data_IF_800210448471
#
_entry.id   IF_800210448471
#
_cell.length_a   1.000
_cell.length_b   1.000
_cell.length_c   1.000
_cell.angle_alpha   90.00
_cell.angle_beta   90.00
_cell.angle_gamma   90.00
#
_symmetry.space_group_name_H-M   'P 1'
#
loop_
_entity.id
_entity.type
_entity.pdbx_description
1 polymer ?
#
# COMPACT_ATOMS: atom_id res chain seq x y z
N UNK A 1 -41.84 -19.91 -17.96
CA UNK A 1 -40.53 -19.64 -18.69
C UNK A 1 -40.18 -21.48 -18.59
N UNK A 2 -40.08 -22.11 -19.56
CA UNK A 2 -40.47 -23.66 -19.69
C UNK A 2 -38.92 -23.97 -18.96
N UNK A 3 -39.15 -24.54 -18.03
CA UNK A 3 -37.82 -25.53 -17.81
C UNK A 3 -37.68 -26.71 -18.21
N UNK A 4 -38.79 -27.21 -18.86
CA UNK A 4 -38.20 -28.07 -19.28
C UNK A 4 -37.36 -27.94 -20.47
N UNK A 5 -37.25 -27.02 -21.57
CA UNK A 5 -36.48 -26.45 -22.23
C UNK A 5 -34.70 -27.05 -22.44
N UNK A 6 -34.56 -25.97 -20.94
CA UNK A 6 -33.00 -26.26 -20.44
C UNK A 6 -32.99 -28.14 -20.25
N UNK A 7 -33.44 -28.63 -19.65
CA UNK A 7 -33.59 -29.87 -19.78
C UNK A 7 -33.23 -30.60 -21.03
N UNK A 8 -33.98 -30.60 -22.06
CA UNK A 8 -33.53 -31.25 -23.50
C UNK A 8 -32.48 -30.64 -23.95
N UNK A 9 -31.89 -29.76 -23.59
CA UNK A 9 -30.26 -29.23 -24.17
C UNK A 9 -29.49 -29.74 -23.58
N UNK A 10 -29.47 -29.32 -22.02
CA UNK A 10 -28.96 -30.69 -21.18
C UNK A 10 -28.71 -32.35 -21.92
N UNK A 11 -29.26 -33.00 -22.26
CA UNK A 11 -29.65 -34.54 -22.22
C UNK A 11 -28.88 -34.92 -23.68
N UNK A 12 -28.35 -33.46 -24.61
CA UNK A 12 -27.75 -34.14 -26.02
C UNK A 12 -26.37 -33.94 -25.13
N UNK A 13 -25.84 -35.37 -25.53
CA UNK A 13 -24.38 -35.55 -25.23
C UNK A 13 -23.17 -34.90 -26.22
N UNK A 14 -24.02 -34.11 -27.12
CA UNK A 14 -22.89 -33.16 -27.75
C UNK A 14 -22.75 -31.49 -27.60
N UNK A 15 -23.82 -31.08 -26.98
CA UNK A 15 -23.72 -30.07 -25.62
C UNK A 15 -22.85 -30.26 -24.68
N UNK A 16 -22.74 -31.39 -23.73
CA UNK A 16 -21.90 -31.26 -23.12
C UNK A 16 -20.63 -30.42 -22.88
N UNK A 17 -19.88 -31.51 -23.91
CA UNK A 17 -18.36 -31.32 -24.42
C UNK A 17 -18.38 -29.07 -24.47
N UNK A 18 -19.14 -28.70 -25.16
CA UNK A 18 -19.40 -27.18 -25.67
C UNK A 18 -19.49 -26.31 -23.96
N UNK A 19 -20.76 -26.63 -23.21
CA UNK A 19 -21.10 -26.37 -21.84
C UNK A 19 -19.34 -26.86 -21.19
N UNK A 20 -18.97 -27.83 -21.15
CA UNK A 20 -17.64 -27.54 -20.19
C UNK A 20 -16.68 -26.77 -21.19
N UNK A 21 -16.21 -26.70 -22.31
CA UNK A 21 -15.71 -25.35 -22.73
C UNK A 21 -15.39 -24.51 -22.26
N UNK A 22 -17.29 -23.72 -22.11
CA UNK A 22 -17.53 -22.42 -21.73
C UNK A 22 -16.89 -22.47 -20.19
N UNK A 23 -17.46 -23.22 -19.09
CA UNK A 23 -17.25 -23.05 -17.87
C UNK A 23 -15.41 -23.09 -17.81
N UNK A 24 -15.11 -24.04 -18.65
CA UNK A 24 -13.51 -24.26 -18.48
C UNK A 24 -12.96 -22.70 -18.49
N UNK A 25 -13.25 -21.97 -19.44
CA UNK A 25 -12.37 -20.78 -20.12
C UNK A 25 -13.02 -19.83 -19.17
N UNK A 26 -14.17 -19.86 -18.94
CA UNK A 26 -14.93 -18.68 -17.69
C UNK A 26 -13.87 -18.88 -16.45
N UNK A 27 -13.69 -20.10 -16.01
CA UNK A 27 -12.70 -20.61 -15.27
C UNK A 27 -11.32 -19.90 -15.28
N UNK A 28 -10.82 -20.12 -16.04
CA UNK A 28 -9.06 -19.92 -16.82
C UNK A 28 -9.36 -17.89 -16.33
N UNK A 29 -10.45 -17.45 -16.87
CA UNK A 29 -10.32 -16.05 -17.24
C UNK A 29 -10.68 -15.08 -15.35
N UNK A 30 -11.47 -15.68 -15.21
CA UNK A 30 -11.34 -15.65 -13.59
C UNK A 30 -10.27 -15.64 -12.89
N UNK A 31 -9.73 -17.26 -12.80
CA UNK A 31 -8.51 -16.88 -12.26
C UNK A 31 -7.79 -16.41 -12.80
N UNK A 32 -7.54 -15.96 -13.60
CA UNK A 32 -6.53 -14.85 -14.47
C UNK A 32 -7.06 -13.27 -13.88
N UNK A 33 -7.70 -13.37 -13.93
CA UNK A 33 -8.43 -11.53 -13.52
C UNK A 33 -7.90 -11.54 -11.84
N UNK A 34 -8.13 -12.56 -10.93
CA UNK A 34 -7.81 -12.66 -9.95
C UNK A 34 -5.91 -12.53 -9.36
N UNK A 35 -5.70 -12.91 -10.05
CA UNK A 35 -3.90 -12.84 -10.09
C UNK A 35 -3.19 -11.67 -10.41
N UNK A 36 -4.32 -11.03 -11.52
CA UNK A 36 -4.04 -9.45 -12.53
C UNK A 36 -4.16 -8.96 -10.82
N UNK A 37 -5.49 -9.07 -10.13
CA UNK A 37 -5.38 -8.06 -9.57
C UNK A 37 -5.02 -8.36 -8.13
N UNK A 38 -4.54 -9.28 -7.72
CA UNK A 38 -3.50 -9.40 -6.62
C UNK A 38 -2.22 -8.82 -7.25
N UNK A 39 -1.61 -9.17 -7.96
CA UNK A 39 -0.22 -8.37 -8.32
C UNK A 39 -0.46 -7.03 -8.65
N UNK A 40 -1.33 -6.41 -8.74
CA UNK A 40 -1.72 -4.49 -8.74
C UNK A 40 -2.22 -4.28 -7.63
N UNK A 41 -2.30 -5.28 -6.28
CA UNK A 41 -2.94 -4.82 -4.67
C UNK A 41 -1.02 -4.63 -4.38
N UNK A 42 -0.24 -5.95 -4.78
CA UNK A 42 1.03 -6.39 -4.10
C UNK A 42 2.04 -5.07 -4.75
N UNK A 43 1.94 -4.75 -5.99
CA UNK A 43 2.54 -3.54 -6.03
C UNK A 43 2.26 -2.14 -6.07
N UNK A 44 0.97 -1.90 -5.76
CA UNK A 44 0.56 -0.66 -5.46
C UNK A 44 1.11 -0.14 -3.67
N UNK A 45 0.71 -1.92 -3.05
CA UNK A 45 1.22 -1.72 -0.99
C UNK A 45 2.87 -1.38 -1.24
N UNK A 46 3.51 -2.46 -1.87
CA UNK A 46 4.86 -2.01 -1.90
C UNK A 46 5.74 -0.71 -2.38
N UNK A 47 5.21 -0.06 -3.47
CA UNK A 47 5.28 1.10 -3.91
C UNK A 47 4.75 2.42 -2.83
N UNK A 48 3.97 1.95 -1.99
CA UNK A 48 3.19 3.06 -1.18
C UNK A 48 4.26 2.42 0.44
N UNK A 49 4.92 1.47 0.91
CA UNK A 49 5.52 1.06 1.69
C UNK A 49 6.91 1.44 1.51
N UNK A 50 7.67 1.53 0.14
CA UNK A 50 8.56 2.17 0.07
C UNK A 50 8.89 3.41 -0.15
N UNK A 51 7.93 4.18 -0.57
CA UNK A 51 7.84 5.71 -0.33
C UNK A 51 7.49 6.29 1.19
N UNK A 52 6.68 5.38 1.46
CA UNK A 52 6.62 5.58 3.11
C UNK A 52 7.94 5.94 3.79
N UNK A 53 8.63 4.41 3.68
CA UNK A 53 9.82 4.01 4.37
C UNK A 53 10.97 5.06 4.33
N UNK A 54 11.16 6.04 2.88
CA UNK A 54 11.66 6.79 2.50
C UNK A 54 11.29 8.13 2.96
N UNK A 55 9.80 8.61 3.52
CA UNK A 55 9.56 9.73 3.76
C UNK A 55 9.98 9.89 5.58
N UNK A 56 9.46 8.52 6.45
CA UNK A 56 10.27 8.50 7.77
C UNK A 56 11.18 8.56 7.85
N UNK A 57 12.31 8.11 6.69
CA UNK A 57 13.48 7.98 7.21
C UNK A 57 14.17 9.53 7.24
N UNK A 58 13.39 10.42 5.97
CA UNK A 58 13.97 11.44 5.68
C UNK A 58 13.34 12.84 6.80
N UNK A 59 12.25 12.43 7.30
CA UNK A 59 11.62 12.95 8.16
C UNK A 59 12.54 13.09 9.36
N UNK A 60 13.10 11.43 9.73
CA UNK A 60 13.90 11.46 10.74
C UNK A 60 15.62 12.35 10.80
N UNK A 61 15.86 11.82 9.73
CA UNK A 61 17.19 12.83 9.20
C UNK A 61 17.21 14.06 8.91
N UNK A 62 16.02 14.80 8.88
CA UNK A 62 15.87 16.57 9.10
C UNK A 62 15.90 16.99 10.34
N UNK A 63 15.00 16.09 11.25
CA UNK A 63 14.90 16.55 12.37
C UNK A 63 15.84 16.43 13.59
N UNK A 64 16.85 15.29 13.10
CA UNK A 64 18.25 15.61 13.80
C UNK A 64 18.80 16.67 14.44
N UNK A 65 19.29 16.80 15.55
CA UNK A 65 19.82 18.32 16.07
C UNK A 65 20.61 18.31 15.72
N UNK A 66 21.73 18.77 15.40
CA UNK A 66 23.02 18.83 15.20
C UNK A 66 23.98 19.37 16.34
N UNK A 67 23.47 20.20 17.17
CA UNK A 67 24.23 20.09 18.38
C UNK A 67 24.62 18.72 19.33
N UNK A 68 23.75 18.14 19.67
CA UNK A 68 24.34 16.81 20.10
C UNK A 68 24.94 15.47 19.07
N UNK A 69 24.88 16.25 17.57
CA UNK A 69 25.26 15.64 16.61
C UNK A 69 26.63 15.26 16.84
N UNK A 70 27.23 16.64 17.60
CA UNK A 70 29.00 16.67 17.32
C UNK A 70 29.12 16.12 18.87
N UNK A 71 28.45 15.76 19.56
CA UNK A 71 28.77 14.52 20.84
C UNK A 71 28.54 13.22 21.28
N UNK A 72 28.23 13.19 19.51
CA UNK A 72 28.28 11.26 19.36
C UNK A 72 26.54 10.89 20.09
N UNK A 73 25.54 12.16 20.33
CA UNK A 73 24.39 11.59 20.89
C UNK A 73 23.52 11.91 19.90
N UNK A 74 22.15 10.93 19.30
CA UNK A 74 21.58 11.11 18.68
C UNK A 74 20.28 11.77 19.05
N UNK A 75 19.64 12.95 18.90
CA UNK A 75 18.57 13.57 19.17
C UNK A 75 17.71 14.23 18.14
N UNK A 76 16.20 13.40 18.14
CA UNK A 76 15.09 14.08 17.27
C UNK A 76 14.57 15.33 17.79
N UNK A 77 13.91 16.44 17.48
CA UNK A 77 12.55 17.14 17.51
C UNK A 77 11.61 16.41 16.86
N UNK A 78 10.84 15.89 18.02
CA UNK A 78 9.71 15.15 17.73
C UNK A 78 8.81 16.00 16.43
N UNK A 79 8.56 16.93 17.42
CA UNK A 79 7.48 17.88 16.42
C UNK A 79 7.79 18.14 15.23
N UNK A 80 9.10 18.22 15.18
CA UNK A 80 9.68 18.67 13.42
C UNK A 80 9.67 17.64 12.40
N UNK A 81 9.97 16.13 12.79
CA UNK A 81 10.12 15.04 12.34
C UNK A 81 8.47 14.75 12.00
N UNK A 82 7.49 14.79 12.81
CA UNK A 82 5.99 14.97 12.34
C UNK A 82 5.41 15.63 11.22
N UNK A 83 6.33 17.04 11.30
CA UNK A 83 5.65 17.79 9.86
C UNK A 83 6.31 17.71 8.83
N UNK A 84 7.69 17.65 9.07
CA UNK A 84 8.27 17.34 7.78
C UNK A 84 7.80 15.94 6.80
N UNK A 85 7.36 14.79 7.98
CA UNK A 85 6.49 13.82 7.17
C UNK A 85 5.31 13.93 6.72
N UNK A 86 4.69 14.88 7.25
CA UNK A 86 2.97 15.44 6.65
C UNK A 86 3.70 16.21 5.23
N UNK A 87 4.65 16.96 5.26
CA UNK A 87 5.40 17.59 3.91
C UNK A 87 5.20 17.17 2.77
N UNK A 88 6.04 15.85 3.63
CA UNK A 88 6.68 14.78 2.28
C UNK A 88 5.36 14.19 1.97
N UNK A 89 4.59 13.63 2.55
CA UNK A 89 3.23 13.12 2.16
C UNK A 89 2.43 13.49 0.71
N UNK A 90 2.58 15.40 1.15
CA UNK A 90 1.85 16.42 0.52
C UNK A 90 2.34 16.51 -0.49
N UNK A 91 3.45 16.45 -0.82
CA UNK A 91 4.91 16.62 -1.76
C UNK A 91 5.33 15.79 -2.89
N UNK A 92 5.87 14.82 -2.21
CA UNK A 92 6.51 13.61 -2.77
C UNK A 92 5.17 12.54 -3.36
N UNK A 93 4.39 12.49 -2.57
CA UNK A 93 3.39 11.42 -3.04
C UNK A 93 1.95 11.69 -3.22
N UNK A 94 2.23 13.40 -3.76
CA UNK A 94 1.08 14.44 -3.98
C UNK A 94 -0.40 13.66 -3.42
N UNK A 95 -0.12 13.59 -2.51
CA UNK A 95 -1.80 13.19 -1.43
C UNK A 95 -2.35 14.60 -1.09
N UNK A 96 -3.89 14.71 -1.33
CA UNK A 96 -4.54 15.91 -0.72
C UNK A 96 -4.18 15.66 1.16
N UNK A 97 -5.90 16.70 1.68
CA UNK A 97 -5.68 17.02 2.56
C UNK A 97 -5.89 15.64 3.30
N UNK A 98 -6.82 15.34 2.61
CA UNK A 98 -7.30 13.67 3.34
C UNK A 98 -6.45 12.35 2.85
N UNK A 99 -5.45 12.51 2.83
CA UNK A 99 -3.99 11.65 2.25
C UNK A 99 -4.82 10.71 1.30
N UNK A 100 -5.39 11.37 0.31
CA UNK A 100 -6.13 10.82 -0.36
C UNK A 100 -5.38 11.30 -1.87
N UNK A 101 -4.82 10.24 -2.71
CA UNK A 101 -4.24 10.03 -3.97
C UNK A 101 -4.89 9.68 -4.95
N UNK A 102 -5.03 10.81 -6.26
CA UNK A 102 -5.72 11.19 -7.25
C UNK A 102 -4.96 11.24 -8.37
N UNK A 103 -5.70 10.59 -9.58
CA UNK A 103 -4.40 10.79 -10.74
C UNK A 103 -5.86 11.77 -12.12
N UNK A 104 -5.45 12.83 -12.02
CA UNK A 104 -6.39 13.48 -12.36
C UNK A 104 -7.97 13.66 -11.98
N UNK A 105 -9.23 13.00 -12.34
CA UNK A 105 -10.14 12.85 -11.11
C UNK A 105 -10.31 11.42 -10.66
N UNK A 106 -9.80 10.56 -11.27
CA UNK A 106 -9.58 8.58 -10.61
C UNK A 106 -9.08 9.35 -9.37
N UNK A 107 -9.96 8.61 -8.16
CA UNK A 107 -9.34 8.32 -6.91
C UNK A 107 -8.60 6.80 -7.24
N UNK A 108 -7.38 6.73 -6.47
CA UNK A 108 -6.60 6.06 -6.65
C UNK A 108 -6.18 5.05 -5.06
N UNK A 109 -6.74 5.72 -4.13
CA UNK A 109 -5.95 4.99 -3.14
C UNK A 109 -6.10 6.09 -1.88
N UNK A 110 -6.42 5.97 -0.11
CA UNK A 110 -6.35 6.46 0.36
C UNK A 110 -5.78 6.29 1.47
N UNK A 111 -4.59 7.34 2.54
CA UNK A 111 -4.16 6.37 3.96
C UNK A 111 -4.68 7.11 4.81
N UNK A 112 -5.15 6.10 5.73
CA UNK A 112 -5.60 6.14 6.73
C UNK A 112 -4.29 5.89 8.02
N UNK A 113 -4.17 6.99 8.25
CA UNK A 113 -2.88 7.26 9.80
C UNK A 113 -3.86 6.87 10.97
N UNK A 114 -3.29 5.80 11.73
CA UNK A 114 -3.68 5.87 12.66
C UNK A 114 -3.01 6.05 13.87
N UNK A 115 -1.67 5.90 13.86
CA UNK A 115 -0.71 6.39 14.70
C UNK A 115 0.86 6.94 14.32
N UNK A 116 0.98 8.31 14.65
CA UNK A 116 2.68 8.10 14.56
C UNK A 116 3.03 8.17 16.01
N UNK A 117 4.26 7.97 16.27
CA UNK A 117 5.10 7.67 17.25
C UNK A 117 6.48 8.05 16.98
N UNK A 118 6.81 9.15 17.49
CA UNK A 118 7.89 10.17 17.84
C UNK A 118 8.63 9.96 18.58
N UNK A 119 10.12 9.10 18.71
CA UNK A 119 10.55 9.41 20.25
C UNK A 119 11.82 9.75 19.63
N UNK A 120 12.44 10.55 20.69
CA UNK A 120 13.42 11.57 20.12
C UNK A 120 14.79 11.03 20.80
N UNK A 121 14.74 10.08 22.13
CA UNK A 121 15.94 9.14 22.12
C UNK A 121 15.81 7.73 22.55
N UNK A 122 15.96 6.60 21.66
CA UNK A 122 17.08 7.02 20.44
C UNK A 122 15.83 7.18 19.23
N UNK A 123 16.60 8.01 18.38
CA UNK A 123 15.76 8.57 17.10
C UNK A 123 14.60 7.56 16.85
N UNK A 124 13.35 7.71 16.49
CA UNK A 124 12.78 6.99 15.67
C UNK A 124 11.46 7.53 15.59
N UNK A 125 11.21 6.95 14.30
CA UNK A 125 9.91 7.23 14.17
C UNK A 125 8.66 6.15 13.50
N UNK A 126 8.15 5.75 14.21
CA UNK A 126 6.86 4.88 13.66
C UNK A 126 5.76 5.71 13.33
N UNK A 127 5.14 5.15 11.77
CA UNK A 127 4.06 5.19 11.60
C UNK A 127 3.19 3.99 11.14
N UNK A 128 2.17 3.98 11.44
CA UNK A 128 0.92 2.84 11.57
C UNK A 128 -0.48 3.37 11.41
N UNK A 129 -0.81 2.82 10.19
CA UNK A 129 -2.25 2.95 9.36
C UNK A 129 -2.57 1.63 8.46
N UNK A 130 -3.52 2.07 7.40
CA UNK A 130 -4.11 1.68 7.04
C UNK A 130 -3.86 2.35 5.12
N UNK A 131 -3.67 1.36 3.65
CA UNK A 131 -3.85 2.01 2.86
C UNK A 131 -5.57 1.27 2.52
N UNK A 132 -6.49 2.55 1.67
CA UNK A 132 -7.35 1.85 1.37
C UNK A 132 -7.50 2.31 0.00
N UNK A 133 -7.98 1.06 -0.56
CA UNK A 133 -8.25 1.02 -2.32
C UNK A 133 -9.28 0.32 -2.51
N UNK A 134 -9.87 0.71 -4.24
CA UNK A 134 -10.90 0.02 -4.36
C UNK A 134 -9.90 -1.58 -4.95
N UNK A 135 -10.72 -2.50 -5.01
CA UNK A 135 -10.74 -3.38 -5.97
C UNK A 135 -11.56 -3.74 -7.42
N UNK A 136 -11.01 -4.23 -8.12
CA UNK A 136 -11.97 -4.47 -9.66
C UNK A 136 -13.12 -5.38 -9.07
N UNK A 137 -13.18 -5.98 -7.93
CA UNK A 137 -13.97 -6.98 -7.33
C UNK A 137 -14.72 -6.32 -6.45
N UNK A 138 -14.79 -4.99 -6.17
CA UNK A 138 -15.47 -4.41 -5.48
C UNK A 138 -17.12 -4.71 -5.34
N UNK A 139 -17.08 -4.78 -6.66
CA UNK A 139 -19.06 -5.15 -6.65
C UNK A 139 -19.23 -6.25 -5.55
N UNK A 140 -18.21 -7.44 -5.17
CA UNK A 140 -18.46 -8.02 -4.41
C UNK A 140 -17.77 -7.87 -2.86
N UNK A 141 -16.83 -7.31 -2.84
CA UNK A 141 -16.46 -7.24 -1.56
C UNK A 141 -15.97 -5.61 -0.64
N UNK A 142 -16.32 -4.53 -1.60
CA UNK A 142 -16.18 -3.50 -1.25
C UNK A 142 -14.58 -3.08 -1.82
N UNK A 143 -14.01 -1.99 -0.88
CA UNK A 143 -13.09 -1.42 -0.68
C UNK A 143 -11.85 -2.18 0.41
N UNK A 144 -11.11 -2.43 0.24
CA UNK A 144 -10.04 -3.26 0.45
C UNK A 144 -9.17 -2.45 1.78
N UNK A 145 -9.02 -2.53 2.58
CA UNK A 145 -8.09 -2.37 3.69
C UNK A 145 -6.65 -3.17 4.08
N UNK A 146 -5.43 -2.42 3.77
CA UNK A 146 -4.05 -3.06 4.11
C UNK A 146 -3.42 -2.34 5.15
N UNK A 147 -3.59 -3.12 6.32
CA UNK A 147 -2.83 -2.27 7.46
C UNK A 147 -0.87 -2.25 7.15
N UNK A 148 -0.37 -1.03 7.53
CA UNK A 148 0.83 -1.11 6.88
C UNK A 148 1.58 -0.74 8.72
N UNK A 149 2.89 -1.00 8.59
CA UNK A 149 3.79 -0.24 10.41
C UNK A 149 4.73 -0.61 9.84
N UNK A 150 5.23 1.16 9.55
CA UNK A 150 6.26 1.33 8.68
C UNK A 150 7.16 1.78 10.23
N UNK A 151 8.56 1.79 10.17
CA UNK A 151 8.97 2.44 11.23
C UNK A 151 10.32 2.62 10.43
N UNK A 152 11.25 4.20 11.34
CA UNK A 152 12.65 4.74 10.83
C UNK A 152 13.67 3.30 11.29
N UNK A 153 14.29 3.50 9.89
CA UNK A 153 15.81 2.26 10.63
C UNK A 153 16.27 3.29 11.77
N UNK A 154 16.97 2.59 12.60
CA UNK A 154 17.67 3.32 14.04
C UNK A 154 18.81 3.76 13.36
N UNK A 155 19.20 5.12 13.55
CA UNK A 155 20.04 5.80 12.80
C UNK A 155 21.15 6.18 14.48
N UNK A 156 21.99 5.30 14.40
CA UNK A 156 23.11 5.11 15.39
C UNK A 156 24.36 5.90 14.75
N UNK A 157 24.53 7.30 14.81
CA UNK A 157 25.25 7.78 14.11
C UNK A 157 25.77 7.43 12.61
N UNK A 158 26.74 8.91 12.02
CA UNK A 158 26.79 9.31 10.87
C UNK A 158 26.42 8.29 9.52
N UNK A 159 25.44 7.92 9.38
CA UNK A 159 25.18 7.23 8.23
C UNK A 159 23.59 6.39 8.24
N UNK A 160 22.77 7.64 7.75
CA UNK A 160 21.46 6.88 7.39
C UNK A 160 21.55 6.08 5.71
N UNK A 161 22.74 5.56 5.58
CA UNK A 161 23.09 5.06 4.41
C UNK A 161 22.09 3.90 4.06
N UNK A 162 21.61 3.91 2.37
CA UNK A 162 20.56 2.83 1.60
C UNK A 162 21.00 1.74 2.16
N UNK A 163 20.54 0.82 2.52
CA UNK A 163 20.52 -0.67 2.13
C UNK A 163 19.56 -0.83 1.20
N UNK A 164 20.29 -0.36 -0.12
CA UNK A 164 19.99 -1.38 -1.21
C UNK A 164 20.50 -1.76 -1.84
N UNK A 165 20.96 -3.22 -2.07
CA UNK A 165 22.20 -4.10 -3.13
C UNK A 165 22.63 -4.51 -2.00
N UNK A 166 21.89 -6.05 -2.05
CA UNK A 166 22.39 -7.42 -1.81
C UNK A 166 21.29 -8.65 -1.44
N UNK A 167 21.02 -8.56 -2.46
CA UNK A 167 20.90 -10.27 -2.89
C UNK A 167 20.23 -10.20 -4.62
#
# INVERSE_FOLDING_TARGET
>A
MDVNKYKYILQNRKGDVFIFIVILVFFILTLSAILIEYFRMESLYQQVEYVLQRGVNASVEYAMLDEYRRDGHARMDSALAEERLYEYLHESMKLDADLSKYIGEEWVYELEIKHINATDIPPRLTLEGALKTRSIFSFLTGDVRLPFRISSVRCYLVRCEQTEGLR
#
